data_IF_789126658199
#
_entry.id   IF_789126658199
#
_cell.length_a   1.000
_cell.length_b   1.000
_cell.length_c   1.000
_cell.angle_alpha   90.00
_cell.angle_beta   90.00
_cell.angle_gamma   90.00
#
_symmetry.space_group_name_H-M   'P 1'
#
loop_
_entity.id
_entity.type
_entity.pdbx_description
1 polymer ?
#
# COMPACT_ATOMS: atom_id res chain seq x y z
N UNK A 1 8.13 0.03 -3.19
CA UNK A 1 6.94 1.16 -2.39
C UNK A 1 7.11 0.04 -0.98
N UNK A 2 8.00 0.59 0.07
CA UNK A 2 7.64 0.02 1.51
C UNK A 2 6.84 0.27 2.01
N UNK A 3 6.48 -1.01 2.71
CA UNK A 3 4.69 -0.71 3.52
C UNK A 3 5.02 0.08 4.20
N UNK A 4 6.01 0.63 5.29
CA UNK A 4 5.99 1.76 6.43
C UNK A 4 5.84 2.71 5.49
N UNK A 5 6.06 3.09 4.91
CA UNK A 5 5.49 4.33 4.11
C UNK A 5 4.12 4.60 4.52
N UNK A 6 3.46 3.63 4.26
CA UNK A 6 1.98 3.93 4.08
C UNK A 6 1.75 4.28 5.41
N UNK A 7 2.28 4.64 6.47
CA UNK A 7 1.76 4.87 7.63
C UNK A 7 1.90 6.54 7.93
N UNK A 8 2.51 7.06 6.58
CA UNK A 8 2.71 8.67 6.67
C UNK A 8 1.97 8.91 5.65
N UNK A 9 1.20 8.00 4.63
CA UNK A 9 0.39 8.53 3.88
C UNK A 9 -1.25 8.24 3.39
N UNK A 10 -1.66 9.98 3.81
CA UNK A 10 -3.38 9.67 3.76
C UNK A 10 -3.83 10.06 2.01
N UNK A 11 -5.23 9.41 1.87
CA UNK A 11 -5.64 10.37 0.49
C UNK A 11 -5.61 11.50 0.36
N UNK A 12 -4.71 11.54 -1.35
CA UNK A 12 -4.44 13.52 -1.33
C UNK A 12 -5.91 14.24 -1.43
N UNK A 13 -7.13 13.52 -2.01
CA UNK A 13 -8.16 13.90 -2.07
C UNK A 13 -9.01 14.44 -1.05
N UNK A 14 -9.32 13.58 0.13
CA UNK A 14 -10.29 13.24 1.07
C UNK A 14 -8.86 13.82 2.65
N UNK A 15 -8.42 13.16 2.77
CA UNK A 15 -7.41 13.02 3.76
C UNK A 15 -7.53 12.00 4.26
N UNK A 16 -8.81 10.93 4.22
CA UNK A 16 -8.47 9.85 4.50
C UNK A 16 -7.21 8.70 5.07
N UNK A 17 -7.60 8.07 6.23
CA UNK A 17 -6.33 7.34 6.29
C UNK A 17 -7.17 6.23 7.37
N UNK A 18 -6.87 4.69 7.50
CA UNK A 18 -6.04 4.05 6.20
C UNK A 18 -6.55 3.74 5.19
N UNK A 19 -5.18 3.58 3.94
CA UNK A 19 -5.82 3.06 2.73
C UNK A 19 -5.54 1.60 2.74
N UNK A 20 -6.92 1.53 1.68
CA UNK A 20 -6.50 -0.53 1.14
C UNK A 20 -5.10 -0.86 0.67
N UNK A 21 -4.51 -1.97 0.70
CA UNK A 21 -3.43 -1.71 -0.22
C UNK A 21 -4.05 -3.25 -0.67
N UNK A 22 -4.00 -3.21 -1.86
CA UNK A 22 -3.63 -4.97 -2.79
C UNK A 22 -2.67 -4.68 -3.53
N UNK A 23 -1.86 -5.72 -3.03
CA UNK A 23 -0.46 -5.88 -3.83
C UNK A 23 -0.86 -6.80 -5.02
N UNK A 24 -0.15 -6.96 -6.14
CA UNK A 24 -0.10 -7.46 -7.20
C UNK A 24 1.98 -8.09 -7.49
N UNK A 25 2.61 -7.18 -6.69
CA UNK A 25 3.94 -7.97 -6.99
C UNK A 25 4.47 -7.52 -5.81
N UNK A 26 5.88 -8.24 -5.51
CA UNK A 26 7.01 -7.64 -4.43
C UNK A 26 7.72 -8.30 -4.51
N UNK A 27 8.97 -7.90 -3.88
CA UNK A 27 10.69 -7.62 -4.36
C UNK A 27 11.13 -7.77 -3.11
N UNK A 28 11.90 -8.96 -2.98
CA UNK A 28 12.83 -9.44 -1.71
C UNK A 28 14.03 -8.23 -2.54
N UNK A 29 14.69 -7.48 -1.12
CA UNK A 29 15.90 -7.48 -0.90
C UNK A 29 16.54 -7.99 0.21
N UNK A 30 17.52 -9.37 -0.08
CA UNK A 30 18.09 -9.56 0.69
C UNK A 30 19.48 -8.77 1.34
N UNK A 31 20.47 -8.19 0.41
CA UNK A 31 21.37 -6.76 0.98
C UNK A 31 20.91 -6.12 2.16
N UNK A 32 19.51 -6.07 2.41
CA UNK A 32 19.30 -5.26 3.43
C UNK A 32 19.34 -5.58 4.85
N UNK A 33 19.54 -7.04 5.04
CA UNK A 33 19.94 -7.86 6.35
C UNK A 33 20.48 -6.99 7.64
N UNK A 34 21.54 -6.67 6.99
CA UNK A 34 22.88 -6.41 8.05
C UNK A 34 22.06 -4.90 8.72
N UNK A 35 21.15 -4.22 7.74
CA UNK A 35 20.81 -2.82 8.41
C UNK A 35 19.49 -2.46 9.20
N UNK A 36 18.60 -3.61 8.85
CA UNK A 36 17.71 -4.19 9.41
C UNK A 36 17.92 -4.64 10.75
N UNK A 37 18.85 -5.96 11.01
CA UNK A 37 19.39 -6.31 11.95
C UNK A 37 19.73 -4.92 13.18
N UNK A 38 20.27 -4.21 12.85
CA UNK A 38 21.26 -2.94 13.50
C UNK A 38 19.53 -2.44 14.04
N UNK A 39 18.84 -1.80 12.86
CA UNK A 39 17.61 -1.62 13.46
C UNK A 39 16.97 -1.79 14.34
N UNK A 40 16.48 -3.30 14.26
CA UNK A 40 15.67 -3.92 15.64
C UNK A 40 16.21 -4.07 16.53
N UNK A 41 18.06 -4.39 16.85
CA UNK A 41 18.75 -3.91 17.94
C UNK A 41 18.04 -2.59 18.83
N UNK A 42 18.39 -1.50 18.00
CA UNK A 42 17.69 -0.28 18.29
C UNK A 42 15.99 0.01 18.72
N UNK A 43 15.32 -0.61 17.96
CA UNK A 43 13.94 -0.59 18.09
C UNK A 43 13.45 -1.93 17.61
N UNK A 44 12.34 -1.88 19.17
CA UNK A 44 11.63 -3.09 19.00
C UNK A 44 10.32 -3.01 18.25
N UNK A 45 9.92 -3.95 17.70
CA UNK A 45 8.70 -4.36 16.65
C UNK A 45 7.64 -3.66 18.04
N UNK A 46 6.18 -3.50 17.32
CA UNK A 46 6.40 -2.52 16.10
C UNK A 46 6.60 -1.64 15.78
N UNK A 47 7.10 -1.64 14.13
CA UNK A 47 8.16 -0.03 14.08
C UNK A 47 7.08 1.00 13.32
N UNK A 48 5.78 0.37 13.07
CA UNK A 48 4.65 1.21 12.21
C UNK A 48 3.96 2.04 14.01
N UNK A 49 3.20 2.79 13.57
CA UNK A 49 3.07 3.78 14.66
C UNK A 49 1.20 3.71 14.75
N UNK A 50 0.97 3.93 13.48
CA UNK A 50 -0.29 3.89 13.34
C UNK A 50 -1.32 2.68 12.92
N UNK A 51 -0.65 2.30 11.75
CA UNK A 51 -1.16 1.09 10.84
C UNK A 51 -0.20 0.30 9.98
N UNK A 52 -0.08 -0.96 10.63
CA UNK A 52 0.60 -2.11 9.76
C UNK A 52 0.07 -2.36 8.84
N UNK A 53 0.88 -1.86 7.51
CA UNK A 53 0.05 -1.80 6.33
C UNK A 53 0.47 -3.66 5.81
N UNK A 54 1.46 -4.59 6.15
CA UNK A 54 1.79 -5.84 6.13
C UNK A 54 1.04 -6.78 6.56
N UNK A 55 0.31 -6.24 7.79
CA UNK A 55 -0.72 -7.29 8.38
C UNK A 55 -2.13 -6.19 8.43
N UNK A 56 -2.49 -5.64 7.61
CA UNK A 56 -3.80 -4.55 7.71
C UNK A 56 -4.27 -4.49 9.01
N UNK A 57 -3.85 -4.08 9.68
CA UNK A 57 -4.25 -3.93 11.09
C UNK A 57 -3.72 -2.58 11.40
N UNK A 58 -4.51 -2.05 12.30
CA UNK A 58 -4.52 -0.57 13.58
C UNK A 58 -3.30 -1.37 14.29
N UNK A 59 -2.40 -0.29 14.61
CA UNK A 59 -1.72 -0.36 15.43
C UNK A 59 -1.62 0.35 17.06
N UNK A 60 -1.73 -0.90 18.38
CA UNK A 60 -2.40 -0.17 19.57
C UNK A 60 -3.36 0.06 20.47
N UNK A 61 -4.79 -0.98 19.16
CA UNK A 61 -6.21 -1.02 19.56
C UNK A 61 -6.58 -2.75 20.10
N UNK A 62 -5.34 -3.69 20.05
CA UNK A 62 -5.17 -4.81 21.01
C UNK A 62 -3.93 -4.85 20.97
N UNK A 63 -3.75 -4.58 22.85
CA UNK A 63 -2.01 -4.52 23.18
C UNK A 63 -1.22 -6.34 23.06
N UNK A 64 -2.03 -7.29 22.28
CA UNK A 64 -1.73 -8.49 22.68
C UNK A 64 -1.39 -9.50 21.02
N UNK A 65 -1.70 -8.80 20.10
CA UNK A 65 -1.14 -9.30 18.67
C UNK A 65 -0.17 -8.78 17.61
N UNK A 66 0.11 -7.70 18.23
CA UNK A 66 1.14 -7.06 17.10
C UNK A 66 2.39 -6.32 18.36
N UNK A 67 2.78 -7.08 19.02
CA UNK A 67 3.75 -7.22 19.92
C UNK A 67 4.82 -6.78 19.43
N UNK A 68 6.38 -7.95 19.97
CA UNK A 68 7.65 -8.23 19.53
C UNK A 68 7.21 -9.08 18.18
N UNK A 69 5.94 -9.75 18.07
CA UNK A 69 5.81 -10.99 17.23
C UNK A 69 5.82 -10.29 15.55
N UNK A 70 5.76 -9.05 15.98
CA UNK A 70 4.94 -8.20 14.16
C UNK A 70 6.52 -8.55 13.35
N UNK A 71 6.06 -9.22 12.33
CA UNK A 71 6.91 -9.64 11.00
C UNK A 71 7.87 -8.42 10.30
N UNK A 72 8.48 -7.36 11.26
CA UNK A 72 8.84 -6.34 10.97
C UNK A 72 10.35 -6.48 10.21
N UNK A 73 11.37 -7.57 10.45
CA UNK A 73 12.21 -8.06 10.06
C UNK A 73 12.21 -8.79 8.31
N UNK A 74 11.00 -9.30 8.15
CA UNK A 74 10.59 -9.83 6.50
C UNK A 74 9.92 -8.41 5.94
N UNK A 75 9.44 -7.89 7.30
CA UNK A 75 8.46 -6.60 6.38
C UNK A 75 9.51 -5.48 5.35
N UNK A 76 10.38 -5.40 6.22
CA UNK A 76 11.84 -4.18 6.38
C UNK A 76 12.64 -4.65 4.79
N UNK A 77 12.82 -6.38 4.59
CA UNK A 77 13.26 -6.77 3.29
C UNK A 77 12.28 -6.69 1.75
N UNK A 78 11.12 -6.33 2.03
CA UNK A 78 9.99 -6.47 0.78
C UNK A 78 9.65 -4.95 0.43
N UNK A 79 9.21 -5.04 -0.24
CA UNK A 79 8.58 -4.00 -1.46
C UNK A 79 7.55 -4.39 -1.93
N UNK A 80 6.44 -3.42 -2.74
CA UNK A 80 5.17 -3.56 -3.14
C UNK A 80 5.52 -2.89 -4.53
N UNK A 81 6.05 -3.92 -5.53
CA UNK A 81 6.56 -3.59 -7.00
C UNK A 81 5.35 -3.16 -7.62
N UNK A 82 4.20 -3.75 -7.80
CA UNK A 82 3.08 -3.27 -8.41
C UNK A 82 1.76 -3.43 -7.05
N UNK A 83 0.95 -2.74 -7.11
CA UNK A 83 -0.21 -2.80 -6.55
C UNK A 83 -0.97 -1.74 -6.52
N UNK A 84 -2.39 -1.56 -5.57
CA UNK A 84 -3.08 -0.45 -5.66
C UNK A 84 -3.43 0.11 -4.26
N UNK A 85 -3.38 1.07 -3.97
CA UNK A 85 -3.98 1.64 -3.04
C UNK A 85 -5.33 2.19 -3.11
N UNK A 86 -6.30 1.99 -2.08
CA UNK A 86 -7.60 2.75 -2.73
C UNK A 86 -8.45 2.94 -1.42
N UNK A 87 -9.05 3.94 -1.42
CA UNK A 87 -9.43 5.34 -0.23
C UNK A 87 -10.66 4.43 -0.21
N UNK A 88 -11.30 3.75 0.87
CA UNK A 88 -12.75 3.78 1.31
C UNK A 88 -13.87 4.38 1.60
N UNK A 89 -13.31 5.62 1.68
CA UNK A 89 -13.96 6.83 2.28
C UNK A 89 -14.44 7.29 0.96
N UNK A 90 -13.73 7.84 -0.36
CA UNK A 90 -13.80 8.79 -1.32
C UNK A 90 -13.91 7.28 -2.90
N UNK A 91 -13.59 5.97 -2.79
CA UNK A 91 -13.80 5.73 -4.03
C UNK A 91 -12.74 5.42 -4.55
N UNK A 92 -11.36 6.53 -4.20
CA UNK A 92 -10.64 6.65 -5.10
C UNK A 92 -9.19 5.60 -5.32
N UNK A 93 -8.67 5.24 -6.52
CA UNK A 93 -7.55 4.17 -6.34
C UNK A 93 -5.95 4.53 -6.88
N UNK A 94 -4.93 4.11 -6.02
CA UNK A 94 -3.59 4.99 -6.73
C UNK A 94 -3.17 3.46 -7.42
N UNK A 95 -2.55 3.82 -8.89
CA UNK A 95 -1.44 2.86 -8.86
C UNK A 95 -0.55 2.90 -8.02
N UNK A 96 0.74 1.22 -7.66
CA UNK A 96 2.17 1.33 -7.67
C UNK A 96 2.38 1.08 -8.80
N UNK A 97 3.14 1.24 -9.31
CA UNK A 97 4.20 1.06 -10.31
C UNK A 97 5.29 1.15 -10.28
N UNK A 98 6.50 0.11 -10.31
CA UNK A 98 8.11 0.32 -10.18
C UNK A 98 8.15 0.83 -8.84
N UNK A 99 7.75 0.12 -8.00
CA UNK A 99 7.90 0.44 -6.37
C UNK A 99 7.29 2.09 -6.00
N UNK A 100 6.72 3.04 -6.72
CA UNK A 100 6.42 4.28 -6.35
C UNK A 100 4.87 4.29 -6.51
N UNK A 101 4.07 5.07 -5.30
CA UNK A 101 3.11 4.97 -5.52
C UNK A 101 2.48 6.23 -6.05
N UNK A 102 1.99 6.08 -7.23
CA UNK A 102 1.20 7.39 -8.25
C UNK A 102 -0.11 7.93 -7.45
N UNK A 103 0.39 9.02 -6.88
CA UNK A 103 -0.91 9.41 -5.62
C UNK A 103 -1.23 11.10 -6.00
N UNK A 104 -1.70 10.85 -7.32
CA UNK A 104 -1.72 12.39 -8.46
C UNK A 104 -3.05 12.54 -8.10
N UNK A 105 -3.90 13.80 -8.03
CA UNK A 105 -5.18 14.07 -7.98
C UNK A 105 -5.78 13.82 -9.55
N UNK A 106 -7.23 14.05 -9.50
CA UNK A 106 -7.62 13.11 -10.54
C UNK A 106 -7.08 14.10 -11.77
N UNK A 107 -7.40 15.24 -12.21
CA UNK A 107 -7.00 16.25 -12.98
C UNK A 107 -5.68 15.95 -13.74
N UNK A 108 -4.64 15.40 -12.71
CA UNK A 108 -3.22 15.51 -13.25
C UNK A 108 -3.24 13.51 -13.59
N UNK A 109 -3.96 12.58 -13.69
CA UNK A 109 -4.49 11.34 -14.01
C UNK A 109 -4.55 11.40 -15.57
N UNK A 110 -3.81 10.68 -16.38
CA UNK A 110 -3.99 9.96 -17.47
C UNK A 110 -4.75 9.16 -17.69
N UNK A 111 -6.24 9.15 -18.13
CA UNK A 111 -6.95 8.30 -18.66
C UNK A 111 -6.86 7.20 -18.54
N UNK A 112 -6.01 7.23 -20.32
CA UNK A 112 -5.40 5.86 -20.97
C UNK A 112 -4.55 5.18 -20.36
N UNK A 113 -3.45 5.96 -19.38
CA UNK A 113 -2.90 4.89 -18.44
C UNK A 113 -3.43 4.13 -17.26
N UNK A 114 -4.20 4.67 -16.76
CA UNK A 114 -5.38 4.21 -15.46
C UNK A 114 -5.54 2.72 -16.19
N UNK A 115 -7.04 3.31 -17.21
CA UNK A 115 -7.37 2.35 -18.00
C UNK A 115 -6.61 1.16 -18.57
N UNK A 116 -5.24 1.64 -19.21
CA UNK A 116 -4.27 0.50 -19.50
C UNK A 116 -4.13 -0.78 -17.92
N UNK A 117 -3.74 0.23 -16.90
CA UNK A 117 -3.23 -0.74 -15.87
C UNK A 117 -4.27 -1.61 -15.28
N UNK A 118 -5.44 -0.74 -15.33
CA UNK A 118 -6.69 -1.65 -14.76
C UNK A 118 -7.01 -3.18 -15.67
N UNK A 119 -7.03 -2.78 -17.02
CA UNK A 119 -7.04 -4.10 -18.42
C UNK A 119 -6.03 -5.31 -17.59
N UNK A 120 -4.95 -4.74 -17.36
CA UNK A 120 -3.51 -4.99 -16.92
C UNK A 120 -3.74 -6.38 -16.20
N UNK A 121 -3.88 -5.95 -15.11
CA UNK A 121 -4.22 -6.48 -13.72
C UNK A 121 -5.83 -6.88 -12.95
N UNK A 122 -7.10 -6.60 -13.84
CA UNK A 122 -8.28 -6.91 -13.20
C UNK A 122 -8.33 -7.93 -12.84
N UNK A 123 -7.98 -9.26 -13.25
CA UNK A 123 -8.08 -10.61 -12.28
C UNK A 123 -7.56 -10.32 -10.80
N UNK A 124 -6.47 -9.70 -10.77
CA UNK A 124 -6.01 -9.98 -9.47
C UNK A 124 -6.33 -8.27 -8.35
N UNK A 125 -7.59 -7.44 -8.98
CA UNK A 125 -7.86 -5.74 -8.60
C UNK A 125 -9.34 -6.53 -7.89
N UNK A 126 -10.01 -5.92 -7.13
CA UNK A 126 -11.81 -6.34 -6.67
C UNK A 126 -12.49 -5.72 -7.17
N UNK A 127 -13.62 -5.97 -7.59
CA UNK A 127 -14.57 -5.57 -8.39
C UNK A 127 -14.50 -3.68 -8.23
N UNK A 128 -14.87 -3.56 -6.79
CA UNK A 128 -15.03 -2.10 -6.61
C UNK A 128 -13.71 -1.31 -7.00
N UNK A 129 -12.50 -1.34 -7.16
CA UNK A 129 -11.36 -0.66 -8.01
C UNK A 129 -11.87 -0.97 -9.50
N UNK A 130 -11.95 -2.30 -10.13
CA UNK A 130 -12.10 -2.33 -11.21
C UNK A 130 -13.33 -1.73 -12.23
N UNK A 131 -14.45 -2.02 -11.55
CA UNK A 131 -15.36 -1.46 -12.57
C UNK A 131 -16.04 -0.24 -11.59
N UNK A 132 -15.77 -0.14 -10.20
CA UNK A 132 -16.35 1.22 -9.46
C UNK A 132 -15.18 2.39 -9.08
N UNK A 133 -14.35 2.34 -9.34
CA UNK A 133 -12.86 3.00 -8.83
C UNK A 133 -13.36 4.17 -9.48
N UNK A 134 -12.74 5.39 -8.65
CA UNK A 134 -12.33 6.77 -9.64
C UNK A 134 -11.22 6.99 -9.33
N UNK A 135 -10.47 8.00 -10.28
CA UNK A 135 -11.44 8.36 -11.24
C UNK A 135 -12.03 7.60 -12.23
N UNK A 136 -10.87 6.71 -12.87
CA UNK A 136 -11.87 6.15 -14.13
C UNK A 136 -11.72 4.44 -13.34
N UNK A 137 -12.18 3.90 -14.07
CA UNK A 137 -12.89 2.53 -14.13
C UNK A 137 -12.94 1.91 -15.32
N UNK A 138 -12.98 0.51 -15.55
CA UNK A 138 -13.78 -0.21 -16.53
C UNK A 138 -15.33 -0.33 -17.21
N UNK A 139 -16.27 0.14 -16.34
CA UNK A 139 -17.53 -0.09 -16.62
C UNK A 139 -18.04 1.17 -17.58
N UNK A 140 -16.88 2.19 -17.52
CA UNK A 140 -17.20 3.47 -18.90
C UNK A 140 -16.48 3.82 -19.55
N UNK A 141 -15.62 2.82 -20.12
CA UNK A 141 -15.07 2.64 -20.84
C UNK A 141 -15.18 2.28 -21.96
#
# INVERSE_FOLDING_TARGET
MKYRFMDLAACPMCKHFPLELYVIEERTYPEREQEIRKLLERFKPPLCELYCYRLQTPVGKKIEEVGSAAPCAECLKVEVVTGVLYCPNCGRWYPIIDEIPRMLPDNLRKKEEDLRFLRKYQDRLPEKIVRHGKPWNLRGS
#
